data_IF_462764141537
#
_entry.id   IF_462764141537
#
_cell.length_a   1.000
_cell.length_b   1.000
_cell.length_c   1.000
_cell.angle_alpha   90.00
_cell.angle_beta   90.00
_cell.angle_gamma   90.00
#
_symmetry.space_group_name_H-M   'P 1'
#
loop_
_entity.id
_entity.type
_entity.pdbx_description
1 polymer ?
#
# COMPACT_ATOMS: atom_id res chain seq x y z
N UNK A 1 -9.65 -22.18 -4.01
CA UNK A 1 -11.29 -21.71 -2.93
C UNK A 1 -12.08 -22.93 -1.83
N UNK A 2 -11.66 -24.25 -2.49
CA UNK A 2 -11.89 -25.12 -1.55
C UNK A 2 -11.51 -24.97 0.22
N UNK A 3 -10.15 -24.61 0.44
CA UNK A 3 -9.33 -24.64 1.62
C UNK A 3 -10.78 -23.24 2.44
N UNK A 4 -10.83 -22.26 1.74
CA UNK A 4 -11.59 -21.02 2.36
C UNK A 4 -13.43 -21.58 2.71
N UNK A 5 -13.84 -22.60 2.21
CA UNK A 5 -15.06 -23.06 2.21
C UNK A 5 -15.01 -24.05 3.43
N UNK A 6 -13.95 -24.65 3.66
CA UNK A 6 -14.07 -25.65 5.69
C UNK A 6 -13.93 -24.40 6.42
N UNK A 7 -13.03 -23.06 5.86
CA UNK A 7 -12.57 -22.57 7.45
C UNK A 7 -14.47 -21.68 7.86
N UNK A 8 -14.78 -21.78 6.10
CA UNK A 8 -15.97 -20.92 7.09
C UNK A 8 -17.15 -20.99 7.80
N UNK A 9 -16.86 -22.81 8.09
CA UNK A 9 -17.40 -23.29 9.17
C UNK A 9 -16.92 -23.09 10.15
N UNK A 10 -15.72 -23.10 10.22
CA UNK A 10 -14.95 -23.66 11.55
C UNK A 10 -14.29 -23.00 12.36
N UNK A 11 -13.88 -21.55 12.12
CA UNK A 11 -13.35 -20.34 12.57
C UNK A 11 -14.30 -19.36 13.30
N UNK A 12 -14.77 -19.03 14.65
CA UNK A 12 -15.50 -17.87 15.03
C UNK A 12 -15.35 -16.66 14.76
N UNK A 13 -14.46 -16.41 14.36
CA UNK A 13 -14.22 -14.87 14.08
C UNK A 13 -13.69 -14.77 12.48
N UNK A 14 -14.23 -16.06 11.75
CA UNK A 14 -13.79 -15.45 10.20
C UNK A 14 -14.49 -14.42 9.25
N UNK A 15 -15.59 -14.23 9.58
CA UNK A 15 -16.59 -13.00 8.97
C UNK A 15 -15.89 -11.81 9.95
N UNK A 16 -15.61 -11.36 11.16
CA UNK A 16 -15.20 -10.04 11.93
C UNK A 16 -13.80 -9.79 11.09
N UNK A 17 -13.21 -10.74 10.99
CA UNK A 17 -11.70 -10.55 10.38
C UNK A 17 -12.11 -10.51 8.58
N UNK A 18 -12.85 -11.11 8.07
CA UNK A 18 -12.74 -10.67 6.72
C UNK A 18 -13.10 -9.21 6.18
N UNK A 19 -14.65 -9.12 6.98
CA UNK A 19 -14.81 -7.46 7.21
C UNK A 19 -13.97 -6.55 6.84
N UNK A 20 -13.20 -6.43 8.59
CA UNK A 20 -12.06 -5.76 8.82
C UNK A 20 -11.16 -5.74 7.84
N UNK A 21 -10.53 -6.81 7.33
CA UNK A 21 -9.84 -7.02 6.07
C UNK A 21 -10.38 -6.11 4.72
N UNK A 22 -11.37 -6.47 4.93
CA UNK A 22 -12.06 -5.70 3.40
C UNK A 22 -12.39 -4.09 3.51
N UNK A 23 -12.67 -3.59 4.56
CA UNK A 23 -12.83 -2.13 4.58
C UNK A 23 -11.38 -1.69 4.58
N UNK A 24 -10.33 -2.37 4.93
CA UNK A 24 -8.85 -1.82 5.39
C UNK A 24 -8.53 -1.33 3.85
N UNK A 25 -8.32 -2.33 2.90
CA UNK A 25 -8.25 -2.63 2.05
C UNK A 25 -9.22 -1.15 1.05
N UNK A 26 -10.82 -1.46 1.42
CA UNK A 26 -11.60 -0.50 0.49
C UNK A 26 -11.09 1.11 1.09
N UNK A 27 -10.91 0.98 1.95
CA UNK A 27 -10.22 2.31 2.73
C UNK A 27 -9.07 3.02 2.00
N UNK A 28 -8.31 2.63 1.47
CA UNK A 28 -6.57 2.60 0.49
C UNK A 28 -6.73 2.37 -0.65
N UNK A 29 -8.02 2.12 -1.19
CA UNK A 29 -8.20 2.15 -2.65
C UNK A 29 -9.02 3.34 -2.71
N UNK A 30 -10.10 3.33 -2.27
CA UNK A 30 -10.64 4.88 -2.15
C UNK A 30 -9.77 6.06 -1.88
N UNK A 31 -8.85 5.79 -1.02
CA UNK A 31 -7.36 6.65 -0.49
C UNK A 31 -7.05 7.17 -1.83
N UNK A 32 -6.31 6.21 -2.72
CA UNK A 32 -5.29 6.24 -3.46
C UNK A 32 -6.51 6.91 -4.71
N UNK A 33 -7.55 6.88 -5.38
CA UNK A 33 -8.03 7.20 -6.07
C UNK A 33 -8.70 8.63 -6.03
N UNK A 34 -9.20 8.72 -4.37
CA UNK A 34 -9.24 10.16 -4.07
C UNK A 34 -8.86 11.58 -3.71
N UNK A 35 -7.60 10.84 -3.66
CA UNK A 35 -6.14 11.82 -2.92
C UNK A 35 -5.47 12.44 -3.70
N UNK A 36 -5.25 12.33 -5.04
CA UNK A 36 -4.51 13.20 -5.75
C UNK A 36 -5.71 14.39 -6.58
N UNK A 37 -6.62 13.81 -6.94
CA UNK A 37 -7.60 14.67 -7.32
C UNK A 37 -8.12 15.60 -5.88
N UNK A 38 -7.40 15.34 -4.65
CA UNK A 38 -7.85 16.67 -3.35
C UNK A 38 -6.73 17.14 -2.83
N UNK A 39 -5.39 17.22 -3.93
CA UNK A 39 -4.32 17.59 -3.53
C UNK A 39 -3.39 17.23 -2.46
N UNK A 40 -3.54 15.75 -2.32
CA UNK A 40 -3.34 14.71 -1.46
C UNK A 40 -1.92 13.84 -1.87
N UNK A 41 -2.11 14.52 -3.53
CA UNK A 41 -1.14 13.29 -3.98
C UNK A 41 0.65 13.07 -3.94
N UNK A 42 1.23 14.02 -3.36
CA UNK A 42 2.16 13.71 -2.39
C UNK A 42 1.99 13.16 -1.12
N UNK A 43 1.41 13.23 -0.27
CA UNK A 43 1.10 12.71 1.00
C UNK A 43 0.57 11.13 1.08
N UNK A 44 -0.25 10.67 0.34
CA UNK A 44 0.14 9.61 0.13
C UNK A 44 1.13 8.30 -0.89
N UNK A 45 1.91 9.50 -1.46
CA UNK A 45 3.50 8.99 -2.35
C UNK A 45 3.64 9.16 -0.84
N UNK A 46 4.23 10.02 -0.11
CA UNK A 46 4.96 10.29 1.19
C UNK A 46 4.68 8.51 1.94
N UNK A 47 3.37 8.79 2.37
CA UNK A 47 2.92 7.18 3.00
C UNK A 47 3.49 5.83 2.56
N UNK A 48 3.26 5.90 1.25
CA UNK A 48 3.78 4.58 0.86
C UNK A 48 5.61 4.51 1.07
N UNK A 49 5.82 5.46 0.34
CA UNK A 49 7.39 5.62 0.85
C UNK A 49 7.89 4.75 2.42
N UNK A 50 7.45 5.44 3.41
CA UNK A 50 7.19 5.04 4.92
C UNK A 50 6.45 3.30 5.11
N UNK A 51 5.79 2.94 3.93
CA UNK A 51 4.99 1.49 4.06
C UNK A 51 5.85 0.55 4.42
N UNK A 52 7.15 0.31 3.51
CA UNK A 52 7.96 -0.60 4.33
C UNK A 52 8.95 -0.94 5.27
N UNK A 53 9.12 0.69 5.65
CA UNK A 53 9.86 1.10 6.68
C UNK A 53 8.99 0.13 8.19
N UNK A 54 7.42 1.06 8.18
CA UNK A 54 6.44 0.51 9.21
C UNK A 54 6.42 -0.60 9.00
N UNK A 55 6.49 -1.58 7.90
CA UNK A 55 6.23 -2.85 7.91
C UNK A 55 7.46 -3.83 8.44
N UNK A 56 8.94 -3.16 8.40
CA UNK A 56 9.86 -4.33 9.06
C UNK A 56 9.41 -3.87 10.42
N UNK A 57 8.84 -2.77 10.77
CA UNK A 57 8.37 -2.43 12.30
C UNK A 57 7.53 -3.35 12.98
N UNK A 58 6.67 -3.53 11.83
CA UNK A 58 5.46 -4.47 12.69
C UNK A 58 5.80 -5.65 12.39
N UNK A 59 6.67 -6.74 11.23
CA UNK A 59 7.46 -7.52 11.36
C UNK A 59 8.16 -7.68 12.88
N UNK A 60 8.99 -6.73 13.63
CA UNK A 60 9.68 -6.88 15.23
C UNK A 60 8.94 -6.87 16.20
N UNK A 61 7.48 -5.74 15.91
CA UNK A 61 6.90 -5.92 17.21
C UNK A 61 5.77 -7.33 17.65
N UNK A 62 5.27 -7.60 15.97
CA UNK A 62 4.31 -8.78 16.05
C UNK A 62 5.00 -9.96 15.89
N UNK A 63 6.24 -10.69 14.99
CA UNK A 63 6.51 -11.72 15.07
C UNK A 63 7.80 -11.76 15.59
N UNK A 64 8.72 -10.87 16.28
CA UNK A 64 10.30 -10.86 16.91
C UNK A 64 10.71 -11.35 15.54
N UNK A 65 10.73 -10.74 14.12
CA UNK A 65 11.63 -10.71 13.55
C UNK A 65 12.79 -10.10 13.41
N UNK A 66 13.99 -10.36 13.66
CA UNK A 66 15.24 -10.16 13.55
C UNK A 66 15.51 -8.81 12.76
N UNK A 67 15.85 -7.34 12.89
CA UNK A 67 15.79 -6.14 12.50
C UNK A 67 17.17 -6.46 11.91
N UNK A 68 18.05 -6.07 10.63
CA UNK A 68 19.32 -5.95 9.93
C UNK A 68 19.41 -4.34 11.11
N UNK A 69 21.12 -4.12 10.62
CA UNK A 69 21.50 -2.93 11.08
C UNK A 69 21.08 -1.90 10.16
N UNK A 70 20.89 -2.48 8.90
CA UNK A 70 20.44 -1.51 7.80
C UNK A 70 19.13 -1.02 8.01
N UNK A 71 18.00 -2.09 8.11
CA UNK A 71 16.45 -1.97 8.56
C UNK A 71 16.83 -0.64 9.75
N UNK A 72 17.80 -0.81 11.05
CA UNK A 72 17.54 0.35 11.93
C UNK A 72 17.93 1.18 11.47
N UNK A 73 18.86 1.50 10.34
CA UNK A 73 18.91 3.13 10.07
C UNK A 73 18.46 3.24 9.27
N UNK A 74 17.60 2.90 8.32
CA UNK A 74 16.49 2.97 7.55
C UNK A 74 15.25 3.95 8.98
N UNK A 75 14.61 2.75 9.77
CA UNK A 75 13.62 3.45 10.63
C UNK A 75 14.66 4.55 11.22
N UNK A 76 15.44 5.02 11.65
CA UNK A 76 15.93 6.10 12.61
C UNK A 76 15.75 7.43 11.42
N UNK A 77 16.29 7.07 10.63
CA UNK A 77 16.07 8.12 9.05
C UNK A 77 14.90 8.64 9.07
N UNK A 78 13.64 7.75 9.07
CA UNK A 78 12.71 7.65 9.05
C UNK A 78 11.54 8.62 9.98
N UNK A 79 12.11 8.11 11.32
CA UNK A 79 11.72 8.80 12.29
C UNK A 79 12.08 10.25 12.56
N UNK A 80 13.20 10.26 12.13
CA UNK A 80 14.08 11.71 12.04
C UNK A 80 13.00 12.39 11.04
N UNK A 81 13.01 11.89 9.70
CA UNK A 81 12.10 12.70 8.99
C UNK A 81 10.58 12.91 9.72
N UNK A 82 9.65 12.21 10.06
CA UNK A 82 8.93 12.47 10.48
C UNK A 82 8.57 13.49 11.94
N UNK A 83 9.70 13.55 12.71
CA UNK A 83 9.64 14.47 13.96
C UNK A 83 10.23 16.16 13.04
N UNK A 84 10.61 15.47 11.84
CA UNK A 84 10.95 16.97 11.13
C UNK A 84 9.69 17.80 10.85
N UNK A 85 9.25 16.56 9.90
CA UNK A 85 7.51 17.03 9.76
C UNK A 85 6.54 17.62 10.62
N UNK A 86 6.48 17.36 11.87
CA UNK A 86 5.95 17.52 12.97
C UNK A 86 6.39 18.68 13.59
N UNK A 87 8.07 19.10 13.85
CA UNK A 87 8.15 20.30 14.10
C UNK A 87 7.93 21.92 13.17
N UNK A 88 8.28 21.30 11.86
CA UNK A 88 7.89 22.09 10.98
C UNK A 88 5.98 22.62 10.36
N UNK A 89 5.09 21.46 10.59
CA UNK A 89 3.71 21.57 10.04
C UNK A 89 3.13 21.82 10.71
N UNK A 90 3.58 21.34 12.41
CA UNK A 90 2.72 20.79 13.67
C UNK A 90 1.78 19.25 13.42
N UNK A 91 1.81 18.90 11.84
CA UNK A 91 0.81 17.86 11.41
C UNK A 91 1.13 17.01 10.31
N UNK A 92 1.00 15.94 10.63
CA UNK A 92 0.79 14.97 9.20
C UNK A 92 -0.28 14.85 8.60
N UNK A 93 -0.55 15.00 7.03
CA UNK A 93 -1.12 14.77 6.21
C UNK A 93 -2.23 13.65 6.65
N UNK A 94 -3.24 13.42 7.31
CA UNK A 94 -4.00 12.04 7.27
C UNK A 94 -4.00 11.39 6.44
N UNK A 95 -3.68 11.10 4.97
CA UNK A 95 -3.59 10.31 3.92
C UNK A 95 -2.29 9.76 4.32
N UNK A 96 -1.35 10.45 4.53
CA UNK A 96 0.05 9.58 4.75
C UNK A 96 -0.07 8.91 6.00
N UNK A 97 -0.95 9.01 7.33
CA UNK A 97 -0.92 8.47 8.31
C UNK A 97 -1.80 7.03 7.76
N UNK A 98 -2.89 7.28 6.90
CA UNK A 98 -4.15 6.16 6.99
C UNK A 98 -3.07 4.86 5.86
N UNK A 99 -2.08 5.31 4.99
CA UNK A 99 -1.61 4.74 4.21
C UNK A 99 -0.31 4.12 4.51
N UNK A 100 0.85 4.37 5.58
CA UNK A 100 1.60 4.43 6.53
C UNK A 100 1.26 3.39 7.31
N UNK A 101 -0.16 3.28 8.23
CA UNK A 101 -0.10 2.03 9.05
C UNK A 101 -1.65 1.18 8.65
N UNK A 102 -2.01 1.74 7.76
CA UNK A 102 -3.20 0.91 7.32
C UNK A 102 -2.92 -0.04 7.08
N UNK A 103 -1.84 0.11 5.67
CA UNK A 103 -1.18 -1.02 4.58
C UNK A 103 -0.41 -2.22 5.72
N UNK A 104 0.73 -1.32 6.61
CA UNK A 104 1.25 -2.68 7.86
C UNK A 104 0.18 -3.21 8.60
N UNK A 105 -0.50 -2.72 9.26
CA UNK A 105 -1.74 -3.03 10.13
C UNK A 105 -2.43 -4.49 8.95
N UNK A 106 -2.98 -3.81 7.90
CA UNK A 106 -3.92 -5.22 6.59
C UNK A 106 -3.14 -6.51 6.56
N UNK A 107 -1.73 -6.50 6.16
CA UNK A 107 -0.76 -7.19 6.18
C UNK A 107 -0.83 -8.03 7.10
N UNK A 108 0.08 -7.63 8.40
CA UNK A 108 -0.37 -8.09 9.85
C UNK A 108 -1.47 -9.09 10.00
N UNK A 109 -2.52 -8.67 9.50
CA UNK A 109 -4.38 -8.93 10.26
C UNK A 109 -3.86 -10.77 8.96
N UNK A 110 -3.90 -10.06 7.68
CA UNK A 110 -3.81 -11.18 6.23
C UNK A 110 -2.73 -12.31 6.96
N UNK A 111 -1.50 -12.01 7.11
CA UNK A 111 -0.21 -13.10 7.59
C UNK A 111 -0.90 -13.65 8.93
N UNK A 112 -1.53 -12.96 9.98
CA UNK A 112 -1.88 -13.98 11.40
C UNK A 112 -3.22 -14.58 10.60
N UNK A 113 -3.72 -14.69 10.02
CA UNK A 113 -5.36 -14.94 9.50
C UNK A 113 -5.19 -16.52 8.88
N UNK A 114 -3.66 -16.60 8.12
CA UNK A 114 -3.05 -17.17 7.18
C UNK A 114 -4.33 -16.88 5.73
N UNK A 115 -4.52 -15.65 5.20
CA UNK A 115 -5.26 -15.04 4.01
C UNK A 115 -4.09 -14.46 2.90
N UNK A 116 -3.25 -14.75 3.32
CA UNK A 116 -2.56 -14.07 2.24
C UNK A 116 -1.89 -14.76 1.03
N UNK A 117 -3.13 -14.89 0.37
CA UNK A 117 -3.63 -15.59 -0.77
C UNK A 117 -4.17 -14.68 -1.93
N UNK A 118 -4.09 -15.15 -2.86
CA UNK A 118 -5.09 -14.49 -4.22
C UNK A 118 -6.56 -14.36 -3.71
N UNK A 119 -7.03 -15.16 -3.42
CA UNK A 119 -8.51 -15.75 -2.99
C UNK A 119 -8.83 -14.83 -2.04
N UNK A 120 -8.03 -14.55 -1.23
CA UNK A 120 -8.68 -13.59 -0.05
C UNK A 120 -9.01 -12.52 -0.68
N UNK A 121 -8.03 -12.17 -1.37
CA UNK A 121 -7.70 -10.61 -1.90
C UNK A 121 -9.39 -10.45 -2.72
N UNK A 122 -9.87 -11.38 -3.90
CA UNK A 122 -10.24 -10.92 -4.59
C UNK A 122 -11.82 -11.42 -3.49
N UNK A 123 -12.22 -11.99 -2.22
CA UNK A 123 -13.26 -12.07 -1.33
C UNK A 123 -13.33 -10.37 -0.47
N UNK A 124 -11.93 -10.21 -0.31
CA UNK A 124 -11.63 -8.96 -0.02
C UNK A 124 -12.46 -7.69 -0.54
N UNK A 125 -12.27 -7.75 -2.05
CA UNK A 125 -12.86 -6.71 -3.28
C UNK A 125 -14.69 -6.89 -3.34
N UNK A 126 -14.50 -8.10 -3.25
CA UNK A 126 -16.06 -8.78 -3.14
C UNK A 126 -17.04 -8.16 -2.34
N UNK A 127 -16.57 -8.07 -0.95
CA UNK A 127 -16.32 -7.29 -0.11
C UNK A 127 -16.90 -6.08 0.12
N UNK A 128 -16.10 -5.34 -0.43
CA UNK A 128 -15.84 -3.88 -0.50
C UNK A 128 -17.27 -3.47 -1.35
N UNK A 129 -17.78 -4.24 -2.51
CA UNK A 129 -19.24 -4.11 -3.87
C UNK A 129 -19.69 -3.38 -3.24
N UNK A 130 -20.84 -3.71 -1.61
CA UNK A 130 -21.82 -2.51 -1.52
C UNK A 130 -21.61 -1.40 -0.59
N UNK A 131 -20.38 -1.44 -0.09
CA UNK A 131 -19.97 -0.30 0.25
C UNK A 131 -19.95 0.85 -1.47
N UNK A 132 -19.02 0.46 -2.05
CA UNK A 132 -19.07 1.08 -3.33
C UNK A 132 -20.41 1.49 -4.16
N UNK A 133 -21.00 0.78 -4.01
CA UNK A 133 -22.65 0.58 -4.42
C UNK A 133 -23.20 1.81 -4.02
N UNK A 134 -22.93 2.01 -2.38
CA UNK A 134 -23.65 2.60 -1.59
C UNK A 134 -22.97 4.24 -2.41
N UNK A 135 -21.72 4.16 -1.92
CA UNK A 135 -20.95 5.80 -2.75
C UNK A 135 -21.49 5.86 -4.05
N UNK A 136 -21.60 5.09 -5.10
CA UNK A 136 -22.76 5.30 -6.71
C UNK A 136 -23.64 5.96 -6.25
N UNK A 137 -24.56 5.22 -5.60
CA UNK A 137 -25.92 5.13 -5.80
C UNK A 137 -26.34 6.78 -4.57
N UNK A 138 -25.62 7.34 -3.62
CA UNK A 138 -25.41 8.66 -3.54
C UNK A 138 -25.13 10.03 -3.79
N UNK A 139 -25.16 9.71 -5.23
CA UNK A 139 -24.52 10.44 -5.92
C UNK A 139 -23.81 10.84 -6.76
N UNK A 140 -22.54 9.45 -6.33
CA UNK A 140 -21.38 9.57 -6.88
C UNK A 140 -20.50 9.91 -8.38
N UNK A 141 -19.55 10.48 -8.36
CA UNK A 141 -19.48 11.28 -9.51
C UNK A 141 -19.62 11.62 -10.65
N UNK A 142 -19.84 9.89 -11.20
CA UNK A 142 -20.04 9.30 -12.01
C UNK A 142 -21.55 9.49 -12.57
N UNK A 143 -22.58 9.26 -11.87
CA UNK A 143 -23.80 8.97 -11.66
C UNK A 143 -24.38 10.36 -12.27
N UNK A 144 -24.23 11.71 -11.16
CA UNK A 144 -24.05 13.11 -12.04
C UNK A 144 -24.00 13.80 -13.35
N UNK A 145 -22.72 12.99 -13.54
CA UNK A 145 -21.76 13.24 -15.18
C UNK A 145 -22.15 12.32 -16.22
N UNK A 146 -23.09 10.95 -15.73
CA UNK A 146 -23.28 10.13 -17.16
C UNK A 146 -24.35 11.28 -17.95
N UNK A 147 -25.33 12.01 -17.36
CA UNK A 147 -26.36 13.00 -18.31
C UNK A 147 -25.80 13.59 -19.47
N UNK A 148 -24.23 14.37 -18.83
CA UNK A 148 -23.06 15.30 -19.50
C UNK A 148 -22.42 14.57 -20.62
N UNK A 149 -21.91 13.18 -20.38
CA UNK A 149 -20.72 12.66 -20.98
C UNK A 149 -20.72 11.05 -20.83
N UNK A 150 -20.92 10.90 -21.80
CA UNK A 150 -20.72 8.84 -22.24
C UNK A 150 -19.21 9.03 -22.02
N UNK A 151 -18.15 9.51 -21.87
CA UNK A 151 -16.98 9.72 -21.88
C UNK A 151 -16.40 8.94 -20.69
N UNK A 152 -16.84 10.09 -19.98
CA UNK A 152 -16.45 9.53 -18.20
C UNK A 152 -16.58 7.96 -17.98
N UNK A 153 -17.52 7.25 -18.42
CA UNK A 153 -17.98 5.67 -18.31
C UNK A 153 -16.96 4.74 -18.95
N UNK A 154 -16.28 5.73 -19.92
CA UNK A 154 -15.45 4.47 -20.75
C UNK A 154 -13.86 4.91 -19.73
N UNK A 155 -13.95 5.97 -19.14
CA UNK A 155 -12.44 6.32 -18.57
C UNK A 155 -12.68 6.21 -17.29
N UNK A 156 -14.06 5.26 -16.31
CA UNK A 156 -14.01 4.77 -15.08
C UNK A 156 -13.89 3.31 -15.72
N UNK A 157 -14.61 2.92 -16.84
CA UNK A 157 -14.32 1.27 -17.09
C UNK A 157 -12.67 0.85 -17.61
N UNK A 158 -12.28 1.67 -18.57
CA UNK A 158 -10.55 1.51 -18.60
C UNK A 158 -9.65 1.61 -17.05
N UNK A 159 -10.39 2.93 -16.53
CA UNK A 159 -9.21 2.77 -14.58
C UNK A 159 -9.58 1.68 -14.18
N UNK A 160 -10.91 1.01 -13.98
CA UNK A 160 -11.02 -0.21 -13.53
C UNK A 160 -10.55 -1.18 -14.00
N UNK A 161 -10.25 -1.77 -15.08
CA UNK A 161 -9.63 -2.58 -15.96
C UNK A 161 -8.55 -2.32 -15.80
N UNK A 162 -7.93 -1.67 -16.21
CA UNK A 162 -6.03 -1.40 -15.94
C UNK A 162 -5.61 -1.72 -14.34
N UNK A 163 -6.63 -1.37 -13.43
CA UNK A 163 -6.51 -1.36 -11.19
C UNK A 163 -6.82 -3.05 -11.48
N UNK A 164 -7.52 -3.74 -12.14
CA UNK A 164 -7.24 -5.31 -12.03
C UNK A 164 -6.35 -6.44 -12.98
N UNK A 165 -6.10 -5.13 -14.08
CA UNK A 165 -4.83 -6.12 -14.88
C UNK A 165 -3.32 -5.19 -13.97
N UNK A 166 -2.95 -4.89 -13.89
CA UNK A 166 -2.12 -4.45 -12.91
C UNK A 166 -1.97 -5.24 -11.40
N UNK A 167 -3.27 -5.74 -10.82
CA UNK A 167 -3.57 -6.41 -9.40
C UNK A 167 -3.04 -7.92 -9.85
N UNK A 168 -3.54 -8.02 -10.96
CA UNK A 168 -3.34 -9.46 -11.82
C UNK A 168 -2.18 -9.69 -12.14
N UNK A 169 -1.20 -8.86 -12.63
CA UNK A 169 -0.13 -9.26 -12.44
C UNK A 169 1.02 -9.05 -11.62
N UNK A 170 0.54 -8.29 -10.76
CA UNK A 170 1.29 -8.21 -9.22
C UNK A 170 0.74 -9.03 -8.72
N UNK A 171 0.03 -10.07 -8.38
CA UNK A 171 -0.28 -11.48 -7.84
C UNK A 171 0.28 -12.77 -8.59
N UNK A 172 0.33 -12.44 -9.95
CA UNK A 172 1.21 -13.78 -10.79
C UNK A 172 2.84 -13.28 -11.10
N UNK A 173 3.19 -12.01 -10.44
CA UNK A 173 4.49 -12.00 -10.73
C UNK A 173 5.05 -12.32 -9.28
N UNK A 174 4.02 -12.07 -7.85
CA UNK A 174 4.95 -11.94 -6.49
C UNK A 174 5.66 -13.62 -6.45
N UNK A 175 4.77 -14.41 -6.62
CA UNK A 175 5.49 -15.69 -6.52
C UNK A 175 6.86 -16.04 -6.94
N UNK A 176 7.17 -15.38 -8.68
CA UNK A 176 8.21 -15.76 -9.61
C UNK A 176 9.17 -15.13 -8.86
N UNK A 177 9.12 -13.84 -8.13
CA UNK A 177 9.86 -12.85 -7.63
C UNK A 177 10.96 -13.21 -6.41
N UNK A 178 11.96 -13.07 -6.31
CA UNK A 178 12.78 -13.02 -5.32
C UNK A 178 12.10 -11.72 -4.37
N UNK A 179 12.43 -12.00 -2.92
CA UNK A 179 11.97 -10.74 -2.08
C UNK A 179 12.32 -9.56 -2.19
N UNK A 180 13.80 -9.78 -2.43
CA UNK A 180 14.49 -8.32 -2.83
C UNK A 180 14.12 -7.60 -3.97
N UNK A 181 13.62 -7.91 -4.96
CA UNK A 181 13.66 -7.75 -6.73
C UNK A 181 11.47 -7.14 -6.48
N UNK A 182 10.99 -8.01 -5.50
CA UNK A 182 9.97 -7.36 -5.43
C UNK A 182 9.69 -6.32 -4.92
N UNK A 183 10.36 -6.14 -3.61
CA UNK A 183 10.60 -5.04 -2.79
C UNK A 183 10.92 -4.06 -3.14
N UNK A 184 12.28 -4.21 -4.09
CA UNK A 184 12.34 -2.90 -5.21
C UNK A 184 11.38 -2.56 -6.15
N UNK A 185 10.89 -3.19 -6.92
CA UNK A 185 9.80 -2.96 -7.83
C UNK A 185 8.05 -2.39 -7.19
N UNK A 186 7.93 -2.71 -6.06
CA UNK A 186 6.92 -2.28 -4.88
C UNK A 186 7.57 -0.59 -5.09
N UNK A 187 8.53 -0.33 -4.64
CA UNK A 187 8.83 1.51 -4.65
C UNK A 187 8.55 2.12 -6.22
N UNK A 188 8.58 1.48 -7.44
CA UNK A 188 8.54 2.34 -8.34
C UNK A 188 6.79 2.62 -8.09
N UNK A 189 5.96 2.45 -7.21
CA UNK A 189 4.55 2.89 -7.34
C UNK A 189 4.77 4.42 -6.65
N UNK A 190 5.06 5.01 -5.59
CA UNK A 190 5.09 5.82 -4.23
C UNK A 190 6.15 6.97 -5.42
N UNK A 191 7.57 6.56 -6.45
CA UNK A 191 7.64 7.34 -7.39
C UNK A 191 7.43 7.84 -8.52
N UNK A 192 6.11 6.87 -8.88
CA UNK A 192 5.15 7.06 -10.13
C UNK A 192 4.10 8.49 -9.93
N UNK A 193 3.50 8.04 -8.43
CA UNK A 193 2.15 9.05 -7.68
C UNK A 193 2.88 10.22 -7.58
N UNK A 194 4.51 10.12 -7.25
CA UNK A 194 5.10 11.12 -6.86
C UNK A 194 5.07 12.49 -7.86
N UNK A 195 5.30 11.61 -8.93
CA UNK A 195 5.90 12.32 -10.72
C UNK A 195 4.50 13.00 -11.08
N UNK A 196 3.44 11.93 -11.01
CA UNK A 196 2.35 12.26 -11.03
C UNK A 196 1.11 13.30 -10.55
N UNK A 197 1.73 13.74 -8.99
CA UNK A 197 1.32 14.48 -7.93
C UNK A 197 2.20 16.07 -8.42
N UNK A 198 3.22 16.00 -8.66
CA UNK A 198 3.76 17.05 -9.47
C UNK A 198 3.60 17.39 -10.46
N UNK A 199 3.01 16.46 -11.52
CA UNK A 199 2.78 17.30 -12.97
C UNK A 199 1.23 17.70 -12.75
N UNK A 200 0.62 17.49 -11.75
CA UNK A 200 -1.00 18.08 -11.45
C UNK A 200 -1.32 19.16 -10.28
N UNK A 201 -0.17 19.55 -9.89
CA UNK A 201 0.56 20.90 -10.01
C UNK A 201 0.71 20.77 -8.05
N UNK A 202 0.89 19.90 -7.65
CA UNK A 202 1.22 19.87 -6.29
C UNK A 202 2.92 20.58 -5.94
N UNK A 203 2.74 21.03 -5.09
CA UNK A 203 4.51 21.67 -4.76
C UNK A 203 4.54 21.41 -3.65
N UNK A 204 5.84 20.69 -3.61
CA UNK A 204 6.51 20.53 -2.14
C UNK A 204 7.44 21.65 -1.77
N UNK A 205 6.70 22.25 -0.12
CA UNK A 205 7.42 23.09 0.46
C UNK A 205 8.69 23.14 0.64
N UNK A 206 9.19 24.11 0.39
CA UNK A 206 10.93 24.72 0.94
C UNK A 206 10.86 23.95 2.38
N UNK A 207 10.23 24.10 3.20
CA UNK A 207 10.18 23.20 4.82
C UNK A 207 10.13 22.03 4.53
N UNK A 208 9.71 21.30 3.67
CA UNK A 208 9.51 19.89 3.70
C UNK A 208 10.39 19.07 3.47
N UNK A 209 11.37 19.70 2.23
CA UNK A 209 12.60 19.11 1.51
C UNK A 209 13.73 18.00 2.14
N UNK A 210 13.81 18.82 4.09
CA UNK A 210 14.69 17.46 4.78
C UNK A 210 13.95 16.84 5.19
N UNK A 211 12.69 15.99 4.79
CA UNK A 211 11.49 15.10 5.43
C UNK A 211 11.74 14.39 4.50
N UNK A 212 11.49 14.84 2.95
CA UNK A 212 11.44 14.03 1.60
C UNK A 212 12.39 13.25 1.28
N UNK A 213 13.80 14.18 2.10
CA UNK A 213 15.60 13.68 1.52
C UNK A 213 15.78 12.72 3.07
N UNK A 214 15.26 12.99 4.39
CA UNK A 214 14.75 11.77 5.43
C UNK A 214 14.62 10.15 4.88
N UNK A 215 13.25 10.35 3.98
CA UNK A 215 12.84 9.51 3.62
C UNK A 215 12.95 8.67 2.65
N UNK A 216 13.63 9.68 1.68
CA UNK A 216 14.09 8.63 0.63
C UNK A 216 15.45 8.18 0.66
N UNK A 217 16.34 8.84 1.66
CA UNK A 217 17.38 8.52 1.80
C UNK A 217 17.62 6.52 3.25
N UNK A 218 16.12 6.72 3.95
CA UNK A 218 15.93 6.03 4.53
C UNK A 218 15.47 4.58 3.58
N UNK A 219 14.84 5.19 2.71
CA UNK A 219 14.05 4.21 1.23
C UNK A 219 15.51 3.33 0.45
N UNK A 220 16.72 4.65 0.57
CA UNK A 220 18.00 3.73 -0.21
C UNK A 220 18.28 2.77 0.80
N UNK A 221 18.55 3.08 1.68
CA UNK A 221 18.97 2.52 2.97
C UNK A 221 18.59 0.87 3.03
N UNK A 222 17.18 0.83 3.12
CA UNK A 222 16.66 -0.38 2.70
C UNK A 222 16.50 -1.17 1.19
N UNK A 223 16.61 -0.62 0.45
CA UNK A 223 16.79 -0.59 -0.64
C UNK A 223 18.09 -1.50 -0.77
N UNK A 224 19.71 -1.15 -0.76
CA UNK A 224 20.96 -1.50 -0.74
C UNK A 224 21.11 -2.41 0.29
N UNK A 225 20.25 -3.05 1.50
CA UNK A 225 20.04 -3.98 2.36
C UNK A 225 19.52 -5.06 1.77
N UNK A 226 18.15 -4.97 0.63
CA UNK A 226 18.11 -5.95 -0.35
C UNK A 226 18.60 -5.99 -1.13
N UNK A 227 19.16 -5.77 -2.08
CA UNK A 227 20.50 -6.01 -2.84
C UNK A 227 21.82 -6.56 -2.26
N UNK A 228 22.15 -6.25 -0.94
CA UNK A 228 23.08 -7.06 -0.26
C UNK A 228 23.28 -8.78 0.29
N UNK A 229 21.46 -8.61 0.71
CA UNK A 229 20.83 -9.80 0.80
C UNK A 229 20.57 -11.27 -0.34
N UNK A 230 20.81 -10.16 -1.54
CA UNK A 230 20.50 -11.09 -2.59
C UNK A 230 22.17 -11.61 -3.03
N UNK A 231 23.37 -10.95 -3.10
CA UNK A 231 24.29 -11.30 -3.38
C UNK A 231 24.81 -12.15 -2.23
N UNK A 232 24.01 -12.15 -1.06
CA UNK A 232 25.14 -13.17 0.45
C UNK A 232 24.58 -14.21 -0.29
N UNK A 233 22.87 -14.22 -1.03
CA UNK A 233 22.24 -15.47 -1.53
C UNK A 233 22.28 -15.55 -2.60
N UNK A 234 24.14 -15.89 -2.78
CA UNK A 234 23.99 -17.00 -4.18
C UNK A 234 23.22 -18.11 -4.21
N UNK A 235 23.41 -18.54 -5.31
CA UNK A 235 22.50 -19.75 -6.00
C UNK A 235 22.33 -20.65 -5.02
N UNK A 236 21.52 -21.05 -4.45
CA UNK A 236 20.75 -21.99 -3.65
C UNK A 236 19.92 -22.74 -4.26
N UNK A 237 20.23 -23.51 -4.70
CA UNK A 237 19.90 -24.55 -5.46
C UNK A 237 18.90 -25.34 -3.99
N UNK A 238 17.97 -25.11 -4.39
CA UNK A 238 16.37 -25.00 -3.63
C UNK A 238 15.87 -26.83 -4.27
N UNK A 239 16.73 -27.68 -4.38
CA UNK A 239 15.75 -28.93 -4.81
C UNK A 239 15.11 -29.37 -3.46
N UNK A 240 13.83 -28.99 -3.48
CA UNK A 240 12.41 -30.17 -3.03
C UNK A 240 11.22 -29.14 -2.62
#
# INVERSE_FOLDING_TARGET
MVAIYRRLFGERYFWPTRLLSSFMLGVQLWLFMWAPGNGYGLAVSLGYFMMPIAMVIVGRIAFQDRMSRFQQIACLLAVLGILNQLAISQTLAWPTLVVCVGYPVYFWLRRKTDTNNIGALWFDMLLSLPVSGYFILQGGYVIGELTASLHIVWLVAGMGLLSALALGFQALSAPLLNLSLFGLLVYVEPVLLLAVSLLLGDVISPAEWPTYIAIWLAVVVLLLEGLRSLKDSGPSVQVR
#
